data_IF_305650989926
#
_entry.id   IF_305650989926
#
_cell.length_a   1.000
_cell.length_b   1.000
_cell.length_c   1.000
_cell.angle_alpha   90.00
_cell.angle_beta   90.00
_cell.angle_gamma   90.00
#
_symmetry.space_group_name_H-M   'P 1'
#
loop_
_entity.id
_entity.type
_entity.pdbx_description
1 polymer ?
#
# COMPACT_ATOMS: atom_id res chain seq x y z
N UNK A 1 -5.83 13.82 51.66
CA UNK A 1 -6.45 15.16 50.74
C UNK A 1 -7.21 14.70 49.97
N UNK A 2 -8.57 15.30 49.91
CA UNK A 2 -9.30 14.76 49.04
C UNK A 2 -9.28 14.67 47.66
N UNK A 3 -9.45 13.92 46.98
CA UNK A 3 -9.34 13.74 45.78
C UNK A 3 -9.86 15.04 44.58
N UNK A 4 -9.41 16.03 44.36
CA UNK A 4 -9.28 16.74 43.10
C UNK A 4 -9.88 16.41 42.26
N UNK A 5 -10.50 16.27 41.43
CA UNK A 5 -11.14 15.96 40.25
C UNK A 5 -10.37 16.86 38.92
N UNK A 6 -9.31 16.87 38.91
CA UNK A 6 -8.56 17.93 37.84
C UNK A 6 -9.38 17.73 36.64
N UNK A 7 -9.74 19.52 36.11
CA UNK A 7 -10.90 19.37 34.84
C UNK A 7 -9.51 18.46 33.85
N UNK A 8 -10.33 17.25 33.01
CA UNK A 8 -9.42 16.65 32.44
C UNK A 8 -9.83 17.34 30.92
N UNK A 9 -8.83 18.42 30.45
CA UNK A 9 -8.54 19.28 29.99
C UNK A 9 -8.01 18.03 28.53
N UNK A 10 -8.89 18.59 27.22
CA UNK A 10 -8.79 17.84 26.54
C UNK A 10 -7.09 16.87 25.61
N UNK A 11 -6.51 17.83 25.90
CA UNK A 11 -5.12 17.81 25.70
C UNK A 11 -4.13 17.40 26.74
N UNK A 12 -4.26 17.32 28.27
CA UNK A 12 -4.56 16.40 28.86
C UNK A 12 -4.87 14.69 28.62
N UNK A 13 -6.30 14.40 28.18
CA UNK A 13 -5.99 13.32 27.75
C UNK A 13 -4.97 12.82 26.49
N UNK A 14 -5.18 13.58 25.60
CA UNK A 14 -4.28 13.32 24.43
C UNK A 14 -2.96 12.39 24.91
N UNK A 15 -2.33 13.58 25.84
CA UNK A 15 -0.95 13.93 25.63
C UNK A 15 -0.93 12.58 26.74
N UNK A 16 -1.86 12.06 27.82
CA UNK A 16 -1.91 10.62 28.59
C UNK A 16 -2.12 9.53 27.15
N UNK A 17 -2.53 10.02 26.46
CA UNK A 17 -3.28 8.66 25.59
C UNK A 17 -1.95 8.59 24.01
N UNK A 18 -1.36 9.65 23.77
CA UNK A 18 -0.57 9.77 22.44
C UNK A 18 1.09 9.30 22.64
N UNK A 19 1.12 10.37 24.16
CA UNK A 19 2.64 10.86 24.56
C UNK A 19 2.97 9.48 25.86
N UNK A 20 2.69 8.27 25.26
CA UNK A 20 3.52 7.42 26.33
C UNK A 20 4.08 6.36 25.75
N UNK A 21 5.01 5.72 26.41
CA UNK A 21 6.32 5.01 26.14
C UNK A 21 5.47 3.53 24.85
N UNK A 22 4.34 3.06 26.00
CA UNK A 22 3.31 2.19 25.09
C UNK A 22 2.95 2.27 23.85
N UNK A 23 2.83 4.09 23.60
CA UNK A 23 2.18 4.12 22.00
C UNK A 23 3.50 4.39 21.54
N UNK A 24 4.20 4.91 21.46
CA UNK A 24 5.44 4.55 20.74
C UNK A 24 6.00 3.41 20.21
N UNK A 25 5.97 2.18 21.44
CA UNK A 25 5.95 1.13 20.96
C UNK A 25 5.19 0.54 20.26
N UNK A 26 3.87 0.96 20.15
CA UNK A 26 2.91 0.17 19.48
C UNK A 26 3.05 1.05 18.05
N UNK A 27 3.60 2.66 18.15
CA UNK A 27 3.51 2.62 16.72
C UNK A 27 5.15 1.98 16.00
N UNK A 28 5.70 1.45 16.60
CA UNK A 28 6.85 0.77 15.91
C UNK A 28 6.57 -0.41 15.17
N UNK A 29 5.58 -1.49 16.64
CA UNK A 29 5.09 -2.64 16.33
C UNK A 29 4.20 -3.34 15.81
N UNK A 30 3.15 -2.35 16.23
CA UNK A 30 1.79 -2.94 16.30
C UNK A 30 1.39 -2.30 14.60
N UNK A 31 1.34 -3.78 13.81
CA UNK A 31 0.36 -3.96 12.30
C UNK A 31 -1.06 -2.60 12.35
N UNK A 32 -1.33 -2.59 13.61
CA UNK A 32 -2.66 -1.26 13.73
C UNK A 32 -2.71 -0.09 13.35
N UNK A 33 -1.14 0.05 13.70
CA UNK A 33 -0.96 1.57 13.42
C UNK A 33 -0.62 1.79 12.05
N UNK A 34 -0.24 0.96 11.12
CA UNK A 34 0.42 0.91 9.71
C UNK A 34 -0.68 2.08 9.27
N UNK A 35 -1.99 2.49 8.83
CA UNK A 35 -2.38 3.62 8.33
C UNK A 35 -1.46 5.08 8.85
N UNK A 36 -1.25 5.14 10.09
CA UNK A 36 -1.09 6.57 10.35
C UNK A 36 0.76 6.39 9.92
N UNK A 37 1.36 5.42 10.41
CA UNK A 37 2.57 5.38 9.93
C UNK A 37 2.57 6.02 8.42
N UNK A 38 1.99 5.34 7.36
CA UNK A 38 1.86 5.51 6.21
C UNK A 38 1.53 6.91 5.81
N UNK A 39 0.52 8.05 6.79
CA UNK A 39 0.26 8.77 6.47
C UNK A 39 1.97 9.84 6.58
N UNK A 40 2.35 9.76 7.46
CA UNK A 40 3.79 9.91 8.21
C UNK A 40 4.38 10.00 7.12
N UNK A 41 4.82 8.60 6.78
CA UNK A 41 5.94 8.14 5.56
C UNK A 41 5.94 9.32 4.19
N UNK A 42 4.64 9.72 3.97
CA UNK A 42 4.12 9.94 2.65
C UNK A 42 4.64 11.46 2.89
N UNK A 43 4.58 12.13 3.86
CA UNK A 43 4.60 13.14 4.31
C UNK A 43 6.13 13.91 4.54
N UNK A 44 6.78 12.78 5.26
CA UNK A 44 7.93 12.96 5.02
C UNK A 44 8.46 12.76 3.45
N UNK A 45 8.02 11.71 2.76
CA UNK A 45 8.15 11.61 0.97
C UNK A 45 8.01 12.62 0.54
N UNK A 46 7.13 12.85 0.60
CA UNK A 46 6.94 14.68 -0.31
C UNK A 46 8.06 15.73 -0.02
N UNK A 47 8.01 15.80 0.86
CA UNK A 47 9.26 16.92 1.31
C UNK A 47 10.65 16.63 0.79
N UNK A 48 10.79 15.19 0.92
CA UNK A 48 12.20 14.74 0.36
C UNK A 48 11.93 14.97 -1.47
N UNK A 49 11.06 13.85 -1.74
CA UNK A 49 10.83 14.64 -3.32
C UNK A 49 11.41 15.85 -3.70
N UNK A 50 10.65 17.22 -2.89
CA UNK A 50 11.01 18.22 -3.06
C UNK A 50 12.35 19.13 -3.46
N UNK A 51 12.61 18.65 -2.29
CA UNK A 51 13.95 18.80 -1.82
C UNK A 51 15.29 18.14 -2.89
N UNK A 52 15.03 16.97 -2.94
CA UNK A 52 15.80 16.27 -3.97
C UNK A 52 15.87 16.69 -5.73
N UNK A 53 14.41 16.89 -6.12
CA UNK A 53 14.35 18.12 -7.26
C UNK A 53 14.93 19.45 -7.58
N UNK A 54 15.25 20.10 -6.25
CA UNK A 54 15.85 21.59 -6.17
C UNK A 54 16.94 21.82 -6.08
N UNK A 55 17.97 20.47 -4.98
CA UNK A 55 19.27 20.13 -5.14
C UNK A 55 19.84 19.45 -5.71
N UNK A 56 19.16 18.54 -6.58
CA UNK A 56 20.29 17.61 -7.33
C UNK A 56 19.85 17.85 -8.76
N UNK A 57 20.62 18.01 -9.64
CA UNK A 57 20.44 17.66 -10.91
C UNK A 57 19.91 17.05 -11.57
N UNK A 58 19.62 17.50 -13.27
CA UNK A 58 18.86 16.29 -13.83
C UNK A 58 19.58 15.62 -14.34
N UNK A 59 19.48 14.48 -14.94
CA UNK A 59 19.98 13.54 -15.55
C UNK A 59 19.23 12.94 -16.49
N UNK A 60 19.55 13.42 -18.05
CA UNK A 60 19.23 12.53 -19.04
C UNK A 60 19.90 11.46 -19.80
N UNK A 61 18.12 10.86 -19.87
CA UNK A 61 18.62 9.49 -20.45
C UNK A 61 17.55 9.15 -21.41
N UNK A 62 16.54 9.16 -21.39
CA UNK A 62 15.45 8.80 -22.67
C UNK A 62 14.62 9.99 -22.63
N UNK A 63 14.00 10.77 -21.80
CA UNK A 63 12.67 11.42 -22.09
C UNK A 63 13.02 12.34 -22.90
N UNK A 64 14.11 12.88 -23.71
CA UNK A 64 14.35 13.29 -25.00
C UNK A 64 13.58 12.50 -25.74
N UNK A 65 14.24 11.47 -26.01
CA UNK A 65 14.03 9.93 -26.94
C UNK A 65 12.45 9.91 -26.52
N UNK A 66 11.41 9.87 -25.55
CA UNK A 66 10.01 10.00 -25.29
C UNK A 66 9.26 10.86 -25.89
N UNK A 67 10.15 12.09 -26.01
CA UNK A 67 9.30 13.54 -26.94
C UNK A 67 9.30 13.29 -27.84
N UNK A 68 10.86 13.05 -28.36
CA UNK A 68 11.17 12.45 -30.17
C UNK A 68 10.07 11.73 -30.63
N UNK A 69 9.99 10.40 -30.37
CA UNK A 69 8.97 9.66 -30.33
C UNK A 69 7.99 9.46 -30.72
N UNK A 70 7.60 10.48 -29.26
CA UNK A 70 5.84 11.09 -29.78
C UNK A 70 6.04 11.93 -30.64
N UNK A 71 6.42 12.92 -30.95
CA UNK A 71 6.35 14.00 -32.20
C UNK A 71 6.19 13.43 -32.94
N UNK A 72 7.00 12.55 -33.82
CA UNK A 72 6.86 11.43 -35.05
C UNK A 72 5.45 11.25 -35.00
N UNK A 73 4.94 10.40 -34.00
CA UNK A 73 2.91 10.04 -33.81
C UNK A 73 2.16 11.25 -33.87
N UNK A 74 2.67 12.28 -33.26
CA UNK A 74 1.80 13.68 -33.55
C UNK A 74 1.74 14.29 -34.23
N UNK A 75 2.86 14.12 -35.26
CA UNK A 75 2.74 14.44 -36.63
C UNK A 75 1.82 13.50 -38.04
N UNK A 76 1.77 12.44 -37.66
CA UNK A 76 1.14 11.61 -38.26
C UNK A 76 1.64 10.11 -38.57
N UNK A 77 2.56 9.93 -38.22
CA UNK A 77 3.25 8.92 -38.10
C UNK A 77 2.75 7.81 -37.45
N UNK A 78 1.85 7.00 -37.75
CA UNK A 78 1.52 5.34 -37.65
C UNK A 78 2.40 3.93 -37.72
N UNK A 79 3.61 4.23 -38.79
CA UNK A 79 4.34 3.24 -38.91
C UNK A 79 5.32 3.12 -37.67
N UNK A 80 5.18 2.43 -36.30
CA UNK A 80 5.78 1.90 -35.54
C UNK A 80 7.27 1.73 -36.17
N UNK A 81 7.97 1.35 -37.33
CA UNK A 81 9.24 1.18 -37.95
C UNK A 81 9.84 2.73 -37.43
N UNK A 82 9.12 3.45 -38.07
CA UNK A 82 9.97 5.06 -38.17
C UNK A 82 9.40 5.75 -36.70
N UNK A 83 9.04 5.54 -36.08
CA UNK A 83 8.72 5.96 -34.78
C UNK A 83 10.76 5.94 -33.91
N UNK A 84 11.04 6.43 -33.80
CA UNK A 84 12.44 6.74 -33.07
C UNK A 84 13.05 8.10 -32.27
N UNK A 85 13.39 7.84 -31.48
CA UNK A 85 14.50 8.78 -30.57
C UNK A 85 15.83 8.85 -30.55
N UNK A 86 16.24 9.80 -29.46
CA UNK A 86 18.23 9.60 -29.72
C UNK A 86 18.59 8.02 -29.22
N UNK A 87 17.93 7.58 -28.20
CA UNK A 87 17.89 6.06 -27.38
C UNK A 87 17.34 4.84 -28.47
N UNK A 88 17.15 5.24 -29.45
CA UNK A 88 16.51 4.19 -30.48
C UNK A 88 15.08 4.07 -30.97
N UNK A 89 14.54 2.79 -31.22
CA UNK A 89 12.94 2.82 -32.09
C UNK A 89 12.03 2.64 -30.74
N UNK A 90 10.92 3.39 -30.96
CA UNK A 90 9.57 2.77 -29.88
C UNK A 90 9.66 1.67 -29.84
N UNK A 91 10.01 1.27 -28.37
CA UNK A 91 9.13 -0.70 -28.29
C UNK A 91 8.25 -0.31 -26.98
N UNK A 92 7.32 0.28 -27.13
CA UNK A 92 6.21 0.95 -26.00
C UNK A 92 4.99 0.73 -26.87
N UNK A 93 4.18 0.03 -26.56
CA UNK A 93 2.72 -0.35 -26.92
C UNK A 93 2.21 1.36 -26.56
N UNK A 94 0.96 1.24 -27.72
CA UNK A 94 0.05 2.25 -27.68
C UNK A 94 -0.12 3.49 -26.44
N UNK A 95 -0.19 2.81 -25.55
CA UNK A 95 -0.53 3.59 -24.59
C UNK A 95 0.64 4.58 -23.59
N UNK A 96 2.16 4.47 -24.26
CA UNK A 96 3.01 4.96 -23.38
C UNK A 96 2.88 6.12 -24.70
N UNK A 97 2.60 6.69 -26.09
CA UNK A 97 2.43 7.17 -26.84
C UNK A 97 1.41 8.30 -26.41
N UNK A 98 0.13 7.57 -26.20
CA UNK A 98 -0.75 8.55 -25.49
C UNK A 98 -0.53 8.95 -24.16
N UNK A 99 0.27 8.34 -23.23
CA UNK A 99 0.02 9.48 -21.94
C UNK A 99 1.40 10.27 -22.32
N UNK A 100 2.43 9.99 -22.99
CA UNK A 100 3.17 11.08 -23.14
C UNK A 100 3.35 11.78 -23.91
N UNK A 101 2.34 11.72 -25.10
CA UNK A 101 1.60 13.24 -25.67
C UNK A 101 1.14 13.84 -24.88
N UNK A 102 0.51 13.49 -24.03
CA UNK A 102 0.32 14.36 -23.02
C UNK A 102 0.81 15.07 -22.03
N UNK A 103 2.21 14.09 -21.74
CA UNK A 103 3.05 14.96 -21.19
C UNK A 103 3.65 16.15 -22.01
N UNK A 104 4.11 15.99 -23.35
CA UNK A 104 5.32 16.57 -24.56
C UNK A 104 4.26 17.77 -24.18
N UNK A 105 2.53 18.07 -24.41
CA UNK A 105 2.28 18.96 -24.40
C UNK A 105 2.03 19.91 -23.22
N UNK A 106 1.77 19.43 -22.15
CA UNK A 106 2.09 19.72 -20.97
C UNK A 106 3.59 20.79 -20.45
N UNK A 107 4.47 19.97 -20.89
CA UNK A 107 5.90 19.92 -20.78
C UNK A 107 6.31 21.44 -21.49
N UNK A 108 5.68 21.69 -22.73
CA UNK A 108 6.17 22.53 -23.48
C UNK A 108 7.05 22.30 -24.73
N UNK A 109 6.30 20.82 -25.08
CA UNK A 109 7.56 19.65 -26.23
C UNK A 109 8.66 19.07 -25.32
N UNK A 110 8.32 19.03 -24.20
CA UNK A 110 9.55 18.35 -23.36
C UNK A 110 10.75 19.00 -22.59
N UNK A 111 10.65 20.33 -23.03
CA UNK A 111 11.50 21.52 -22.88
C UNK A 111 11.34 21.70 -21.28
N UNK A 112 10.48 22.07 -20.50
CA UNK A 112 10.24 22.30 -19.18
C UNK A 112 10.67 21.30 -18.20
N UNK A 113 12.01 20.64 -18.21
CA UNK A 113 11.98 19.58 -17.45
C UNK A 113 11.54 19.93 -15.81
N UNK A 114 11.52 21.02 -15.50
CA UNK A 114 11.24 21.42 -14.16
C UNK A 114 9.51 20.68 -13.72
N UNK A 115 8.82 21.48 -14.91
CA UNK A 115 7.40 20.67 -14.91
C UNK A 115 7.39 19.05 -14.76
N UNK A 116 7.90 18.65 -15.70
CA UNK A 116 8.13 17.24 -15.96
C UNK A 116 8.34 16.66 -14.69
N UNK A 117 9.29 17.19 -13.62
CA UNK A 117 10.15 16.39 -12.70
C UNK A 117 8.89 16.81 -11.72
N UNK A 118 7.92 17.65 -11.74
CA UNK A 118 6.87 17.65 -10.23
C UNK A 118 5.69 16.73 -10.73
N UNK A 119 5.52 16.37 -11.92
CA UNK A 119 4.48 15.91 -12.51
C UNK A 119 5.16 14.25 -12.04
N UNK A 120 6.59 13.70 -11.98
CA UNK A 120 6.80 12.69 -11.42
C UNK A 120 6.61 12.53 -10.03
N UNK A 121 6.63 13.55 -9.02
CA UNK A 121 6.51 13.65 -7.85
C UNK A 121 5.03 13.39 -7.75
N UNK A 122 4.15 13.92 -8.10
CA UNK A 122 2.72 13.28 -8.21
C UNK A 122 2.45 11.91 -8.23
N UNK A 123 3.17 11.56 -9.58
CA UNK A 123 3.15 9.86 -9.94
C UNK A 123 3.49 8.92 -9.04
N UNK A 124 4.82 9.55 -8.67
CA UNK A 124 5.14 8.69 -7.19
C UNK A 124 4.92 8.85 -6.10
N UNK A 125 4.34 10.22 -5.50
CA UNK A 125 3.36 9.55 -4.40
C UNK A 125 2.18 8.91 -4.09
N UNK A 126 1.60 8.84 -5.76
CA UNK A 126 0.13 8.42 -6.10
C UNK A 126 1.10 6.48 -6.02
N UNK A 127 1.92 6.62 -6.56
CA UNK A 127 2.60 4.74 -6.48
C UNK A 127 3.00 4.73 -5.09
N UNK A 128 3.34 5.34 -4.23
CA UNK A 128 3.71 5.30 -2.81
C UNK A 128 2.25 4.98 -1.82
N UNK A 129 1.63 5.77 -2.52
CA UNK A 129 -0.15 5.73 -1.88
C UNK A 129 -0.86 4.07 -1.75
N UNK A 130 -0.68 4.10 -2.98
CA UNK A 130 -1.23 2.47 -3.35
C UNK A 130 -0.21 1.34 -2.59
N UNK A 131 1.17 1.56 -3.50
CA UNK A 131 2.15 0.38 -1.93
C UNK A 131 1.78 0.45 -0.44
N UNK A 132 1.78 1.25 0.23
CA UNK A 132 1.52 1.30 1.73
C UNK A 132 -0.22 0.80 1.54
N UNK A 133 -0.53 1.34 1.12
CA UNK A 133 -2.83 0.46 0.99
C UNK A 133 -2.33 -1.12 0.87
N UNK A 134 -1.73 -1.57 -0.06
CA UNK A 134 -1.44 -3.10 0.24
C UNK A 134 -0.89 -3.93 1.11
N UNK A 135 0.34 -2.83 2.08
CA UNK A 135 0.47 -3.06 3.22
C UNK A 135 -0.16 -2.93 4.13
N UNK A 136 -0.64 -2.04 4.74
CA UNK A 136 -1.52 -2.02 5.58
C UNK A 136 -2.99 -2.98 5.44
N UNK A 137 -3.77 -3.30 4.07
CA UNK A 137 -4.36 -4.38 4.13
C UNK A 137 -3.63 -5.71 4.45
N UNK A 138 -2.38 -6.03 4.13
CA UNK A 138 -1.90 -7.36 4.58
C UNK A 138 -1.82 -7.23 5.92
N UNK A 139 -1.52 -6.27 6.66
CA UNK A 139 -1.16 -6.27 8.32
C UNK A 139 0.30 -6.86 8.44
N UNK A 140 0.67 -7.92 7.64
CA UNK A 140 1.61 -8.75 7.71
C UNK A 140 2.94 -8.46 8.19
N UNK A 141 3.47 -7.19 7.55
CA UNK A 141 4.67 -6.53 8.33
C UNK A 141 4.49 -4.93 9.18
N UNK A 142 5.33 -5.39 9.66
CA UNK A 142 5.49 -4.23 11.37
C UNK A 142 5.93 -2.75 11.06
N UNK A 143 5.18 -1.64 11.65
CA UNK A 143 5.73 -0.61 11.00
C UNK A 143 6.88 -0.19 10.64
N UNK A 144 7.82 -0.52 11.75
CA UNK A 144 9.66 -0.35 11.76
C UNK A 144 10.54 -0.67 10.31
N UNK A 145 9.68 -2.11 9.66
CA UNK A 145 9.97 -2.63 8.62
C UNK A 145 10.18 -1.80 7.66
N UNK A 146 8.56 -1.36 7.21
CA UNK A 146 7.42 -0.56 6.51
C UNK A 146 8.43 1.12 6.11
N UNK A 147 9.15 1.64 7.45
CA UNK A 147 9.95 2.67 7.76
C UNK A 147 11.48 2.38 7.19
N UNK A 148 11.73 1.33 7.24
CA UNK A 148 13.33 1.11 6.84
C UNK A 148 13.32 0.97 5.14
N UNK A 149 12.23 0.10 4.82
CA UNK A 149 12.14 -0.56 3.31
C UNK A 149 11.72 0.94 2.75
N UNK A 150 11.19 2.14 2.99
CA UNK A 150 10.70 2.82 2.14
C UNK A 150 11.84 3.57 2.30
N UNK A 151 12.61 4.53 2.98
CA UNK A 151 13.29 5.45 3.30
C UNK A 151 15.23 4.77 2.80
N UNK A 152 15.22 3.31 2.59
CA UNK A 152 16.58 3.15 1.77
C UNK A 152 16.59 2.68 0.43
N UNK A 153 15.61 3.01 -0.06
CA UNK A 153 15.47 2.63 -1.40
C UNK A 153 16.03 4.10 -2.63
N UNK A 154 17.23 4.40 -2.39
CA UNK A 154 17.60 5.61 -2.77
C UNK A 154 17.34 5.66 -4.71
N UNK A 155 17.29 4.36 -5.16
CA UNK A 155 17.30 4.02 -6.76
C UNK A 155 16.08 4.51 -7.25
N UNK A 156 14.73 4.44 -6.07
CA UNK A 156 13.71 4.80 -6.85
C UNK A 156 13.02 6.53 -7.04
N UNK A 157 13.85 7.12 -6.27
CA UNK A 157 13.94 8.81 -6.34
C UNK A 157 14.37 9.14 -7.42
N UNK A 158 15.74 8.29 -7.77
CA UNK A 158 16.41 8.69 -8.93
C UNK A 158 15.72 8.25 -10.58
N UNK A 159 15.18 6.74 -10.11
CA UNK A 159 14.43 6.58 -11.20
C UNK A 159 13.26 7.54 -12.15
N UNK A 160 12.09 7.89 -10.78
CA UNK A 160 11.07 8.92 -10.74
C UNK A 160 11.42 10.20 -11.36
N UNK A 161 12.40 11.07 -10.40
CA UNK A 161 12.82 12.57 -10.31
C UNK A 161 13.93 12.76 -11.05
N UNK A 162 14.61 12.04 -11.13
CA UNK A 162 15.75 12.58 -12.30
C UNK A 162 15.90 11.45 -13.35
N UNK A 163 15.23 11.14 -13.77
CA UNK A 163 15.44 10.30 -15.12
C UNK A 163 14.07 10.23 -16.50
N UNK A 164 13.11 10.31 -15.45
CA UNK A 164 12.00 10.65 -15.67
C UNK A 164 11.07 9.48 -16.57
N UNK A 165 11.72 8.08 -16.21
CA UNK A 165 11.50 6.82 -17.04
C UNK A 165 10.18 6.68 -17.41
N UNK A 166 9.65 5.97 -18.15
CA UNK A 166 8.31 5.00 -18.28
C UNK A 166 8.03 3.86 -17.38
N UNK A 167 8.75 3.24 -16.74
CA UNK A 167 8.28 2.48 -16.03
C UNK A 167 7.56 2.87 -14.48
N UNK A 168 8.11 4.24 -14.26
CA UNK A 168 6.68 4.69 -12.84
C UNK A 168 5.22 4.87 -13.41
N UNK A 169 5.31 4.92 -14.82
CA UNK A 169 3.66 4.58 -15.32
C UNK A 169 2.82 3.47 -15.12
N UNK A 170 3.76 2.64 -15.48
CA UNK A 170 3.68 1.06 -16.36
C UNK A 170 3.37 0.72 -14.86
N UNK A 171 3.86 0.66 -13.93
CA UNK A 171 4.13 0.17 -12.63
C UNK A 171 2.94 0.86 -11.54
N UNK A 172 2.88 2.20 -11.69
CA UNK A 172 1.69 2.89 -11.21
C UNK A 172 0.33 2.01 -11.71
N UNK A 173 -0.08 1.92 -12.92
CA UNK A 173 -1.61 0.64 -12.65
C UNK A 173 -1.27 -0.27 -13.07
N UNK A 174 0.02 -0.81 -12.55
CA UNK A 174 0.11 -2.34 -11.62
C UNK A 174 -0.20 -2.60 -10.47
N UNK A 175 -0.07 -1.27 -9.58
CA UNK A 175 -0.27 -1.39 -8.15
C UNK A 175 -1.64 -0.66 -8.48
N UNK A 176 -2.00 0.06 -9.06
CA UNK A 176 -3.38 0.48 -8.77
C UNK A 176 -4.38 -0.93 -9.38
N UNK A 177 -4.12 -1.54 -10.29
CA UNK A 177 -4.88 -2.95 -10.45
C UNK A 177 -4.61 -3.92 -9.26
N UNK A 178 -3.51 -4.35 -8.44
CA UNK A 178 -3.01 -4.91 -7.62
C UNK A 178 -4.46 -4.56 -5.96
N UNK A 179 -4.19 -3.19 -6.11
CA UNK A 179 -5.45 -2.83 -4.91
C UNK A 179 -6.98 -2.75 -5.31
N UNK A 180 -7.19 -3.10 -6.70
CA UNK A 180 -8.38 -3.29 -7.13
C UNK A 180 -8.90 -4.18 -7.01
N UNK A 181 -7.90 -5.38 -7.41
CA UNK A 181 -7.88 -7.07 -7.03
C UNK A 181 -8.21 -7.44 -5.60
N UNK A 182 -7.48 -6.69 -4.53
CA UNK A 182 -7.62 -6.43 -3.29
C UNK A 182 -9.48 -6.42 -2.51
N UNK A 183 -9.69 -5.29 -3.00
CA UNK A 183 -11.15 -5.17 -2.90
C UNK A 183 -11.77 -5.89 -3.29
N UNK A 184 -11.87 -6.93 -4.51
CA UNK A 184 -12.85 -7.34 -4.90
C UNK A 184 -13.29 -6.86 -6.71
N UNK A 185 -12.92 -5.79 -6.72
CA UNK A 185 -13.06 -5.05 -7.92
C UNK A 185 -12.43 -5.62 -9.19
N UNK A 186 -12.97 -6.53 -9.60
CA UNK A 186 -11.66 -7.81 -10.88
C UNK A 186 -11.75 -6.66 -11.94
N UNK A 187 -12.99 -6.24 -12.73
CA UNK A 187 -13.24 -5.97 -14.00
C UNK A 187 -12.30 -4.37 -13.78
N UNK A 188 -12.57 -3.40 -12.66
CA UNK A 188 -11.06 -2.12 -12.66
C UNK A 188 -10.06 -2.67 -12.32
N UNK A 189 -9.86 -3.97 -11.70
CA UNK A 189 -8.58 -4.35 -12.04
C UNK A 189 -7.88 -4.60 -13.29
N UNK A 190 -8.44 -5.23 -14.01
CA UNK A 190 -8.39 -5.64 -15.40
C UNK A 190 -8.16 -4.98 -16.09
N UNK A 191 -9.04 -3.83 -16.69
CA UNK A 191 -8.84 -2.46 -17.00
C UNK A 191 -7.28 -1.88 -16.87
N UNK A 192 -6.89 -1.39 -15.45
CA UNK A 192 -6.06 -0.82 -14.92
C UNK A 192 -4.43 -1.97 -15.53
N UNK A 193 -4.73 -3.09 -15.15
CA UNK A 193 -3.61 -3.97 -15.52
C UNK A 193 -3.17 -4.13 -17.12
N UNK A 194 -4.57 -3.91 -17.90
CA UNK A 194 -4.14 -3.67 -19.33
C UNK A 194 -3.70 -2.14 -19.82
N UNK A 195 -4.41 -0.97 -19.04
CA UNK A 195 -3.74 -0.04 -19.31
C UNK A 195 -2.30 -0.11 -19.36
N UNK A 196 -1.64 -0.54 -18.18
CA UNK A 196 -0.37 -1.01 -17.39
C UNK A 196 0.55 -1.33 -18.46
N UNK A 197 -0.29 -2.86 -18.97
CA UNK A 197 0.52 -3.38 -20.12
C UNK A 197 1.05 -2.53 -21.49
N UNK A 198 -0.35 -2.19 -22.06
CA UNK A 198 -0.26 -0.50 -22.78
C UNK A 198 0.66 0.57 -22.64
N UNK A 199 1.50 0.68 -21.35
CA UNK A 199 2.49 1.55 -21.46
C UNK A 199 3.92 0.72 -21.00
N UNK A 200 3.62 -0.52 -20.29
CA UNK A 200 5.08 -1.35 -20.97
C UNK A 200 4.55 -2.83 -20.85
N UNK A 201 5.58 -2.95 -21.50
CA UNK A 201 5.03 -5.16 -21.94
C UNK A 201 5.38 -5.22 -20.38
N UNK A 202 6.36 -5.28 -19.76
CA UNK A 202 7.23 -5.82 -18.42
C UNK A 202 6.45 -6.13 -17.56
N UNK A 203 5.10 -5.89 -17.62
CA UNK A 203 3.99 -5.95 -16.97
C UNK A 203 3.34 -7.42 -16.68
N UNK A 204 3.32 -7.94 -18.19
CA UNK A 204 3.05 -9.39 -18.46
C UNK A 204 4.13 -10.38 -17.33
N UNK A 205 5.00 -10.13 -16.96
CA UNK A 205 5.78 -10.79 -16.12
C UNK A 205 5.05 -11.25 -15.02
N UNK A 206 3.68 -10.23 -14.43
CA UNK A 206 3.19 -10.86 -13.67
C UNK A 206 1.47 -11.62 -13.89
N UNK A 207 1.47 -11.66 -15.63
CA UNK A 207 0.50 -12.44 -15.83
C UNK A 207 0.22 -13.98 -15.65
N UNK A 208 1.19 -14.70 -15.14
CA UNK A 208 1.12 -16.15 -14.77
C UNK A 208 0.37 -16.04 -13.27
N UNK A 209 1.16 -15.71 -12.24
CA UNK A 209 0.39 -15.23 -10.67
C UNK A 209 -0.92 -14.33 -10.83
N UNK A 210 -1.45 -13.84 -11.98
CA UNK A 210 -2.57 -12.88 -12.04
C UNK A 210 -3.58 -14.05 -12.56
N UNK A 211 -3.34 -14.73 -13.52
CA UNK A 211 -4.32 -15.94 -14.06
C UNK A 211 -4.73 -16.86 -13.19
N UNK A 212 -3.40 -17.51 -12.47
CA UNK A 212 -4.15 -18.30 -11.43
C UNK A 212 -5.21 -17.79 -10.40
N UNK A 213 -4.73 -16.27 -10.31
CA UNK A 213 -5.65 -15.57 -9.18
C UNK A 213 -7.21 -15.58 -9.70
N UNK A 214 -7.00 -15.35 -10.86
CA UNK A 214 -8.60 -15.27 -11.78
C UNK A 214 -9.25 -16.95 -11.64
N UNK A 215 -8.62 -17.74 -12.03
CA UNK A 215 -9.38 -19.25 -11.98
C UNK A 215 -9.59 -19.40 -10.73
N UNK A 216 -8.62 -19.19 -9.40
CA UNK A 216 -9.08 -19.79 -8.41
C UNK A 216 -10.27 -18.91 -7.71
N UNK A 217 -10.23 -17.70 -8.19
CA UNK A 217 -11.41 -16.61 -7.41
C UNK A 217 -12.59 -17.03 -8.04
N UNK A 218 -12.23 -15.95 -9.34
CA UNK A 218 -13.54 -16.42 -10.54
C UNK A 218 -14.24 -17.24 -11.33
N UNK A 219 -13.05 -18.34 -11.30
CA UNK A 219 -14.00 -19.79 -12.35
C UNK A 219 -13.03 -19.53 -13.53
N UNK A 220 -13.41 -20.46 -14.43
CA UNK A 220 -12.99 -20.50 -15.41
C UNK A 220 -13.60 -19.37 -16.18
N UNK A 221 -14.99 -18.95 -16.16
CA UNK A 221 -16.05 -18.15 -17.13
C UNK A 221 -15.59 -16.81 -17.20
N UNK A 222 -15.40 -16.25 -15.50
CA UNK A 222 -15.02 -14.93 -14.80
C UNK A 222 -13.55 -14.86 -15.25
N UNK A 223 -12.57 -15.47 -15.40
CA UNK A 223 -11.30 -15.47 -16.06
C UNK A 223 -11.11 -14.93 -17.57
N UNK A 224 -12.19 -16.00 -18.16
CA UNK A 224 -12.06 -15.37 -19.93
C UNK A 224 -13.21 -13.78 -19.90
N UNK A 225 -14.24 -13.88 -19.28
CA UNK A 225 -14.60 -12.47 -19.23
C UNK A 225 -13.33 -11.08 -18.76
N UNK A 226 -13.08 -11.42 -17.81
CA UNK A 226 -11.36 -10.57 -17.39
C UNK A 226 -10.10 -10.64 -18.49
N UNK A 227 -10.28 -11.67 -19.48
CA UNK A 227 -8.81 -11.91 -20.17
C UNK A 227 -9.87 -10.92 -21.45
N UNK A 228 -10.61 -11.16 -21.86
CA UNK A 228 -11.54 -10.45 -23.09
C UNK A 228 -11.62 -8.66 -23.16
N UNK A 229 -11.93 -8.29 -21.36
CA UNK A 229 -11.90 -7.27 -21.18
C UNK A 229 -10.29 -6.77 -21.38
N UNK A 230 -9.14 -7.62 -21.03
CA UNK A 230 -7.76 -6.89 -21.16
C UNK A 230 -7.57 -6.68 -22.49
N UNK A 231 -8.10 -8.00 -23.34
CA UNK A 231 -7.65 -7.89 -24.84
C UNK A 231 -8.67 -6.68 -25.79
N UNK A 232 -9.67 -6.29 -25.37
CA UNK A 232 -10.30 -5.38 -26.23
C UNK A 232 -9.84 -4.15 -26.01
N UNK A 233 -9.37 -3.97 -24.69
CA UNK A 233 -8.47 -2.71 -23.98
C UNK A 233 -7.01 -2.65 -25.32
N UNK A 234 -6.68 -3.80 -25.22
CA UNK A 234 -5.13 -3.22 -26.04
C UNK A 234 -5.71 -3.73 -27.67
N UNK A 235 -6.72 -4.00 -28.57
CA UNK A 235 -7.06 -3.57 -29.16
C UNK A 235 -7.77 -2.34 -29.49
N UNK A 236 -8.56 -1.66 -28.50
CA UNK A 236 -8.62 -0.55 -28.96
C UNK A 236 -7.40 0.60 -29.28
N UNK A 237 -6.55 0.69 -27.87
CA UNK A 237 -5.67 1.39 -27.97
C UNK A 237 -4.47 1.24 -28.93
N UNK A 238 -4.38 0.56 -29.54
CA UNK A 238 -3.50 -0.31 -30.55
C UNK A 238 -4.26 0.05 -31.88
N UNK A 239 -5.45 0.21 -31.71
CA UNK A 239 -6.31 0.76 -33.23
C UNK A 239 -5.57 1.00 -34.14
N UNK A 240 -5.07 2.86 -33.59
CA UNK A 240 -4.57 3.21 -35.39
C UNK A 240 -3.47 2.65 -35.54
N UNK A 241 -2.78 1.98 -34.54
CA UNK A 241 -1.61 1.25 -35.93
C UNK A 241 -1.66 -0.27 -36.08
N UNK A 242 -2.73 -0.84 -35.54
CA UNK A 242 -3.24 -2.16 -36.45
C UNK A 242 -4.14 -2.04 -37.62
N UNK A 243 -4.84 -0.79 -37.68
CA UNK A 243 -5.32 -0.81 -38.84
C UNK A 243 -4.56 -0.19 -39.81
N UNK A 244 -3.56 0.62 -39.70
CA UNK A 244 -2.81 0.91 -40.82
C UNK A 244 -1.26 -0.43 -41.18
N UNK A 245 -0.54 -0.51 -39.86
CA UNK A 245 0.64 -1.01 -39.95
C UNK A 245 0.67 -2.17 -38.88
N UNK A 246 -0.22 -3.26 -38.93
CA UNK A 246 -0.04 -4.17 -37.87
C UNK A 246 0.71 -4.65 -37.42
N UNK A 247 1.97 -5.25 -38.61
CA UNK A 247 3.36 -6.11 -38.04
C UNK A 247 4.10 -5.18 -37.77
N UNK A 248 4.44 -3.79 -37.74
CA UNK A 248 5.09 -3.17 -37.82
C UNK A 248 4.84 -2.65 -35.85
N UNK A 249 3.74 -2.65 -35.70
CA UNK A 249 3.30 -2.22 -34.30
C UNK A 249 3.50 -3.60 -33.43
N UNK A 250 2.89 -5.30 -33.79
CA UNK A 250 3.50 -6.07 -33.03
C UNK A 250 4.57 -6.28 -32.74
N UNK A 251 5.56 -6.05 -33.42
CA UNK A 251 7.09 -6.43 -33.46
C UNK A 251 7.36 -5.25 -32.68
N UNK A 252 7.07 -3.84 -32.69
CA UNK A 252 7.67 -2.39 -32.01
C UNK A 252 7.46 -3.04 -30.79
N UNK A 253 6.12 -2.73 -30.82
CA UNK A 253 5.65 -2.96 -29.22
C UNK A 253 6.03 -4.05 -28.43
N UNK A 254 5.99 -5.00 -28.97
CA UNK A 254 6.23 -6.61 -28.20
C UNK A 254 7.59 -7.53 -28.52
N UNK A 255 8.49 -6.29 -28.66
CA UNK A 255 9.89 -6.59 -28.97
C UNK A 255 10.70 -7.94 -28.30
N UNK A 256 9.88 -9.07 -28.12
CA UNK A 256 10.71 -10.35 -27.61
C UNK A 256 11.88 -10.82 -28.06
N UNK A 257 12.56 -9.91 -29.07
CA UNK A 257 13.96 -10.65 -30.00
C UNK A 257 15.20 -9.86 -29.36
N UNK A 258 14.64 -8.97 -28.39
CA UNK A 258 15.90 -7.74 -28.14
C UNK A 258 16.37 -8.19 -27.78
N UNK A 259 18.37 -8.29 -27.47
CA UNK A 259 18.66 -8.56 -26.46
C UNK A 259 19.60 -7.61 -25.82
N UNK A 260 19.02 -7.67 -24.35
CA UNK A 260 20.15 -6.74 -23.50
C UNK A 260 21.58 -6.60 -23.81
N UNK A 261 22.07 -5.11 -24.15
CA UNK A 261 23.62 -5.15 -24.26
C UNK A 261 24.07 -5.80 -22.68
N UNK A 262 25.45 -5.98 -22.82
CA UNK A 262 26.53 -6.52 -22.02
C UNK A 262 26.62 -4.65 -21.08
N UNK A 263 26.80 -3.36 -21.69
CA UNK A 263 26.92 -2.65 -21.11
C UNK A 263 26.28 -1.86 -19.82
N UNK A 264 25.38 -2.51 -20.20
CA UNK A 264 24.03 -1.89 -19.07
C UNK A 264 23.62 -2.76 -18.13
N UNK A 265 24.05 -3.89 -18.27
CA UNK A 265 23.90 -5.50 -17.32
C UNK A 265 24.60 -4.53 -15.81
N UNK A 266 23.58 -5.21 -14.72
CA UNK A 266 24.09 -4.92 -13.30
C UNK A 266 23.94 -5.76 -13.00
N UNK A 267 23.14 -6.19 -13.07
CA UNK A 267 22.84 -8.04 -11.88
C UNK A 267 24.08 -9.09 -12.68
N UNK A 268 24.28 -9.03 -14.26
CA UNK A 268 24.92 -10.28 -14.45
C UNK A 268 26.32 -9.68 -14.75
N UNK A 269 26.85 -8.12 -14.28
CA UNK A 269 28.13 -7.53 -14.47
C UNK A 269 29.37 -8.32 -14.23
N UNK A 270 28.99 -9.44 -13.51
CA UNK A 270 30.38 -10.35 -13.56
C UNK A 270 30.55 -11.20 -14.72
N UNK A 271 29.83 -11.49 -15.66
CA UNK A 271 29.92 -12.40 -16.71
C UNK A 271 30.65 -11.76 -18.13
N UNK A 272 31.51 -12.64 -18.40
CA UNK A 272 32.25 -12.11 -19.39
C UNK A 272 31.21 -11.73 -20.95
N UNK A 273 31.42 -10.53 -21.67
CA UNK A 273 30.07 -10.30 -22.71
C UNK A 273 29.94 -11.67 -23.49
N UNK A 274 30.59 -12.32 -23.63
CA UNK A 274 30.98 -13.88 -24.71
C UNK A 274 29.78 -14.55 -24.38
N UNK A 275 29.83 -14.65 -22.57
CA UNK A 275 28.64 -15.49 -22.62
C UNK A 275 27.42 -15.02 -21.93
N UNK A 276 27.77 -13.42 -21.73
CA UNK A 276 26.19 -13.10 -21.34
C UNK A 276 24.88 -12.86 -22.64
N UNK A 277 25.75 -12.37 -24.09
CA UNK A 277 25.08 -12.49 -25.39
C UNK A 277 24.71 -13.94 -25.67
N UNK A 278 25.25 -14.72 -25.25
CA UNK A 278 24.60 -16.02 -26.05
C UNK A 278 23.60 -16.86 -25.94
N UNK A 279 22.85 -16.99 -27.04
CA UNK A 279 21.46 -17.43 -27.14
C UNK A 279 21.46 -19.04 -26.26
N UNK A 280 22.24 -19.48 -25.93
CA UNK A 280 22.49 -20.49 -24.94
C UNK A 280 21.87 -19.70 -23.45
N UNK A 281 22.75 -18.68 -22.64
CA UNK A 281 22.55 -18.61 -21.83
C UNK A 281 21.07 -17.91 -21.73
N UNK A 282 20.62 -17.11 -22.89
CA UNK A 282 19.36 -16.44 -22.34
C UNK A 282 18.37 -17.50 -22.93
N UNK A 283 18.29 -18.75 -23.52
CA UNK A 283 17.57 -19.96 -23.03
C UNK A 283 17.54 -20.72 -21.87
N UNK A 284 18.86 -20.77 -21.09
CA UNK A 284 18.86 -21.05 -20.14
C UNK A 284 18.34 -20.31 -19.07
N UNK A 285 18.66 -19.59 -19.09
CA UNK A 285 17.61 -18.50 -17.87
C UNK A 285 16.21 -18.43 -18.19
N UNK A 286 15.28 -18.44 -19.46
CA UNK A 286 14.19 -18.26 -19.83
C UNK A 286 13.45 -20.23 -19.29
N UNK A 287 14.07 -21.00 -19.65
CA UNK A 287 14.06 -22.49 -19.06
C UNK A 287 14.00 -22.94 -17.60
N UNK A 288 15.08 -21.75 -16.88
CA UNK A 288 14.64 -22.18 -15.47
C UNK A 288 13.61 -21.43 -14.63
N UNK A 289 13.51 -19.92 -15.63
CA UNK A 289 12.02 -19.26 -14.83
C UNK A 289 10.99 -20.07 -15.14
N UNK A 290 10.61 -20.35 -16.40
CA UNK A 290 9.34 -21.50 -17.25
C UNK A 290 9.21 -22.47 -15.69
N UNK A 291 10.87 -23.06 -15.36
CA UNK A 291 10.66 -24.45 -14.50
C UNK A 291 10.10 -23.98 -13.25
N UNK A 292 10.94 -22.81 -12.77
CA UNK A 292 10.32 -22.37 -11.32
C UNK A 292 8.78 -22.08 -11.60
N UNK A 293 8.56 -20.99 -12.56
CA UNK A 293 6.75 -21.18 -12.47
C UNK A 293 6.18 -22.57 -12.53
N UNK A 294 6.26 -23.47 -13.11
CA UNK A 294 5.73 -24.85 -13.07
C UNK A 294 6.30 -25.02 -11.65
N UNK A 295 6.87 -25.56 -11.17
CA UNK A 295 7.49 -25.83 -9.53
C UNK A 295 6.64 -24.70 -8.71
N UNK A 296 6.14 -23.72 -8.40
CA UNK A 296 5.64 -22.92 -7.85
C UNK A 296 4.28 -23.52 -8.17
N UNK A 297 3.80 -23.74 -9.24
CA UNK A 297 2.29 -23.19 -10.20
C UNK A 297 1.25 -24.10 -8.99
N UNK A 298 1.84 -25.47 -8.68
CA UNK A 298 0.94 -26.58 -7.53
C UNK A 298 0.67 -26.07 -6.44
N UNK A 299 1.37 -25.46 -5.76
CA UNK A 299 1.40 -25.32 -4.33
C UNK A 299 0.59 -23.76 -4.61
N UNK A 300 1.43 -22.72 -5.34
CA UNK A 300 0.71 -21.63 -5.23
C UNK A 300 -1.11 -21.65 -5.76
N UNK A 301 -1.58 -22.63 -6.42
CA UNK A 301 -2.92 -22.87 -7.05
C UNK A 301 -3.61 -23.41 -5.89
N UNK A 302 -3.01 -24.14 -4.86
CA UNK A 302 -3.82 -24.74 -3.65
C UNK A 302 -3.65 -23.80 -2.36
N UNK A 303 -2.71 -22.85 -2.05
CA UNK A 303 -2.68 -21.89 -1.56
C UNK A 303 -3.58 -21.02 -1.72
N UNK A 304 -4.09 -20.51 -2.54
CA UNK A 304 -5.02 -19.43 -3.62
C UNK A 304 -6.49 -19.98 -3.68
N UNK A 305 -6.47 -21.36 -3.56
CA UNK A 305 -7.63 -22.11 -3.54
C UNK A 305 -8.24 -22.26 -2.12
N UNK A 306 -7.46 -22.41 -0.69
CA UNK A 306 -7.68 -22.87 0.27
C UNK A 306 -8.10 -21.44 0.94
N UNK A 307 -7.54 -20.27 0.62
CA UNK A 307 -7.37 -18.59 0.69
C UNK A 307 -9.08 -18.11 0.29
N UNK A 308 -9.28 -18.65 -0.47
CA UNK A 308 -10.73 -18.42 -1.24
C UNK A 308 -11.60 -18.86 -0.54
N UNK A 309 -11.59 -19.96 -0.04
CA UNK A 309 -12.55 -21.07 0.94
C UNK A 309 -12.35 -20.03 2.05
N UNK A 310 -11.45 -20.03 2.49
CA UNK A 310 -11.33 -19.43 4.17
C UNK A 310 -12.44 -17.99 3.69
N UNK A 311 -12.00 -17.25 2.97
CA UNK A 311 -12.41 -16.07 2.49
C UNK A 311 -13.99 -16.02 2.24
N UNK A 312 -15.22 -16.92 1.54
CA UNK A 312 -16.06 -17.47 1.45
C UNK A 312 -16.60 -17.89 2.82
N UNK A 313 -15.81 -18.78 4.09
CA UNK A 313 -16.61 -19.11 4.69
C UNK A 313 -16.37 -17.76 5.57
N UNK A 314 -15.52 -16.82 5.93
CA UNK A 314 -15.54 -15.60 6.55
C UNK A 314 -16.62 -14.65 6.50
N UNK A 315 -17.12 -14.46 5.07
CA UNK A 315 -18.20 -13.83 4.29
C UNK A 315 -19.60 -14.54 4.48
N UNK A 316 -19.57 -16.03 4.83
CA UNK A 316 -20.75 -16.72 5.57
C UNK A 316 -20.66 -16.59 7.28
N UNK A 317 -20.36 -15.99 7.87
CA UNK A 317 -20.07 -16.04 9.54
C UNK A 317 -19.99 -14.82 9.78
N UNK A 318 -19.64 -13.96 9.17
CA UNK A 318 -19.86 -12.15 8.90
C UNK A 318 -20.73 -11.78 9.99
N UNK A 319 -22.00 -12.05 8.85
CA UNK A 319 -23.65 -11.80 9.60
C UNK A 319 -24.07 -12.79 11.28
N UNK A 320 -23.42 -13.91 11.05
CA UNK A 320 -23.68 -14.42 12.68
C UNK A 320 -22.32 -13.40 13.49
N UNK A 321 -21.45 -13.03 13.45
CA UNK A 321 -20.59 -12.53 14.52
C UNK A 321 -21.04 -11.03 14.33
N UNK A 322 -21.61 -10.32 13.88
CA UNK A 322 -22.52 -9.09 13.58
C UNK A 322 -23.48 -9.22 14.43
N UNK A 323 -24.37 -9.74 14.31
CA UNK A 323 -25.33 -10.74 15.92
C UNK A 323 -24.83 -10.46 16.81
N UNK A 324 -23.82 -11.25 17.30
CA UNK A 324 -23.87 -11.68 18.46
C UNK A 324 -22.63 -10.38 19.01
N UNK A 325 -22.21 -9.85 18.54
CA UNK A 325 -21.61 -8.64 18.68
C UNK A 325 -22.43 -7.74 19.01
N UNK A 326 -23.74 -7.41 18.84
CA UNK A 326 -24.95 -6.54 18.91
C UNK A 326 -25.81 -6.86 20.47
N UNK A 327 -25.58 -8.02 21.00
CA UNK A 327 -26.18 -8.86 21.96
C UNK A 327 -25.35 -8.50 22.83
N UNK A 328 -24.17 -8.92 22.61
CA UNK A 328 -23.09 -8.71 23.78
C UNK A 328 -22.83 -7.39 23.74
N UNK A 329 -23.31 -6.10 23.23
CA UNK A 329 -22.90 -5.31 23.14
C UNK A 329 -24.55 -4.33 24.32
N UNK A 330 -25.56 -4.55 23.91
CA UNK A 330 -26.54 -4.72 24.60
C UNK A 330 -26.27 -5.03 26.16
N UNK A 331 -25.88 -6.59 26.15
CA UNK A 331 -25.71 -6.90 27.69
C UNK A 331 -24.74 -5.95 28.33
N UNK A 332 -23.59 -5.29 27.81
CA UNK A 332 -22.48 -4.26 27.86
C UNK A 332 -23.23 -2.95 28.52
N UNK A 333 -24.46 -2.52 27.69
CA UNK A 333 -24.99 -1.73 28.08
C UNK A 333 -25.63 -1.64 29.18
N UNK A 334 -26.35 -2.99 29.46
CA UNK A 334 -27.75 -3.28 30.35
C UNK A 334 -26.83 -3.25 31.60
N UNK A 335 -25.45 -4.04 31.63
CA UNK A 335 -24.78 -3.64 32.97
C UNK A 335 -24.33 -2.67 33.34
N UNK A 336 -23.77 -1.88 32.36
CA UNK A 336 -23.25 -0.41 32.87
C UNK A 336 -24.50 0.71 33.52
N UNK A 337 -25.44 0.14 32.91
CA UNK A 337 -27.17 0.92 33.33
C UNK A 337 -27.24 0.46 34.98
N UNK A 338 -27.00 -0.64 34.90
CA UNK A 338 -27.38 -1.34 36.50
C UNK A 338 -26.10 -1.14 37.77
N UNK A 339 -25.36 -1.00 36.89
CA UNK A 339 -24.18 -0.41 37.90
C UNK A 339 -24.17 1.12 38.14
N UNK A 340 -24.55 1.81 37.01
CA UNK A 340 -25.20 2.93 36.98
C UNK A 340 -26.85 3.22 38.20
N UNK A 341 -27.47 2.77 38.06
CA UNK A 341 -28.47 2.65 38.98
C UNK A 341 -28.07 2.00 40.48
N UNK A 342 -26.75 0.92 40.41
CA UNK A 342 -26.49 0.41 41.77
C UNK A 342 -25.93 1.82 42.70
N UNK A 343 -24.96 2.43 41.94
CA UNK A 343 -24.47 3.47 42.09
C UNK A 343 -24.87 4.59 42.66
N UNK A 344 -26.14 4.86 42.17
CA UNK A 344 -27.20 5.98 41.80
C UNK A 344 -27.62 5.55 43.07
N UNK A 345 -28.03 4.77 43.64
CA UNK A 345 -28.98 4.09 44.66
C UNK A 345 -28.03 4.12 46.20
N UNK A 346 -26.70 3.79 46.23
CA UNK A 346 -25.88 3.91 47.03
C UNK A 346 -25.44 5.36 47.54
N UNK A 347 -25.71 6.35 46.63
CA UNK A 347 -24.98 7.73 46.44
C UNK A 347 -26.76 8.06 47.57
N UNK A 348 -27.73 7.83 47.22
CA UNK A 348 -28.75 8.35 47.35
C UNK A 348 -29.25 7.69 49.18
N UNK A 349 -28.65 6.24 49.30
CA UNK A 349 -28.69 5.50 50.58
C UNK A 349 -27.67 5.79 51.84
N UNK A 350 -26.16 6.55 51.37
CA UNK A 350 -25.01 7.46 51.38
C UNK A 350 -25.63 8.51 52.05
N UNK A 351 -26.32 9.36 52.21
CA UNK A 351 -26.95 10.85 52.71
C UNK A 351 -26.66 10.82 54.15
N UNK A 352 -25.15 11.11 54.46
CA UNK A 352 -24.99 11.27 55.98
C UNK A 352 -25.65 12.54 56.62
N UNK A 353 -26.39 11.97 57.82
CA UNK A 353 -27.15 13.36 58.28
C UNK A 353 -25.78 14.30 59.05
N UNK A 354 -26.60 16.00 58.87
CA UNK A 354 -25.28 16.82 59.20
C UNK A 354 -24.49 16.50 60.30
N UNK A 355 -25.24 16.40 61.21
CA UNK A 355 -24.05 15.82 62.72
C UNK A 355 -23.11 14.57 62.36
N UNK A 356 -23.09 13.63 60.97
CA UNK A 356 -22.26 12.33 61.10
C UNK A 356 -21.07 13.09 60.07
N UNK A 357 -21.34 14.17 59.13
CA UNK A 357 -21.09 14.74 58.40
C UNK A 357 -19.66 16.42 59.00
N UNK A 358 -20.24 16.86 60.54
CA UNK A 358 -19.58 17.50 61.32
C UNK A 358 -18.62 16.19 62.26
N UNK A 359 -18.84 15.38 62.22
CA UNK A 359 -18.47 14.25 63.21
C UNK A 359 -17.37 13.77 62.45
N UNK A 360 -17.41 13.85 60.78
CA UNK A 360 -16.39 12.92 60.22
C UNK A 360 -15.08 13.99 59.68
N UNK A 361 -15.19 15.52 59.88
CA UNK A 361 -14.61 16.41 59.97
C UNK A 361 -14.06 16.80 60.49
N UNK A 362 -14.38 16.38 61.73
CA UNK A 362 -13.80 16.99 63.04
C UNK A 362 -12.98 15.40 63.73
N UNK A 363 -13.12 14.45 62.80
CA UNK A 363 -12.40 13.15 63.07
C UNK A 363 -11.25 12.75 61.98
N UNK A 364 -11.14 13.46 60.83
CA UNK A 364 -10.15 14.02 59.76
C UNK A 364 -9.48 14.48 60.22
N UNK A 365 -9.84 15.88 60.63
CA UNK A 365 -9.03 17.29 61.25
C UNK A 365 -8.15 16.36 62.72
N UNK A 366 -8.36 15.64 63.59
CA UNK A 366 -8.00 15.18 64.77
C UNK A 366 -6.51 13.86 63.76
N UNK A 367 -7.01 13.20 62.64
CA UNK A 367 -6.40 12.04 62.07
C UNK A 367 -4.98 13.02 61.23
N UNK A 368 -5.63 13.97 60.85
CA UNK A 368 -4.29 15.13 60.16
C UNK A 368 -3.23 15.53 61.00
N UNK A 369 -3.98 15.97 61.92
CA UNK A 369 -3.03 16.06 63.26
C UNK A 369 -2.00 15.47 63.79
N UNK A 370 -3.00 13.44 63.75
CA UNK A 370 -1.96 12.94 64.46
C UNK A 370 -1.00 12.65 63.31
N UNK A 371 -1.48 12.24 61.73
CA UNK A 371 -0.29 12.02 60.66
C UNK A 371 0.62 13.06 60.37
N UNK A 372 0.81 14.47 60.81
CA UNK A 372 1.82 15.30 60.80
C UNK A 372 3.14 15.04 61.54
N UNK A 373 2.85 14.36 62.58
CA UNK A 373 3.44 13.78 63.05
C UNK A 373 4.34 12.30 63.10
N UNK A 374 4.02 11.53 61.59
CA UNK A 374 4.08 10.08 61.12
C UNK A 374 4.90 10.26 59.58
N UNK A 375 5.19 11.15 58.89
CA UNK A 375 5.61 11.42 57.93
C UNK A 375 6.91 11.12 57.46
N UNK A 376 7.58 9.84 58.54
CA UNK A 376 8.91 9.05 57.91
C UNK A 376 8.34 7.52 57.33
N UNK A 377 8.42 7.13 56.11
CA UNK A 377 8.32 5.84 55.81
C UNK A 377 7.26 5.72 55.03
N UNK A 378 6.81 4.83 54.00
CA UNK A 378 6.45 3.90 53.00
C UNK A 378 5.22 4.50 51.95
N UNK A 379 5.29 3.98 51.08
CA UNK A 379 4.90 4.52 49.75
C UNK A 379 4.12 3.27 49.48
N UNK A 380 2.69 2.90 49.31
CA UNK A 380 1.75 2.16 49.04
C UNK A 380 2.00 1.87 47.09
N UNK A 381 2.54 0.62 46.14
CA UNK A 381 1.97 0.62 45.23
C UNK A 381 0.20 0.08 45.29
N UNK A 382 -0.51 0.81 44.49
CA UNK A 382 -1.46 1.00 43.64
C UNK A 382 -1.22 -0.22 42.64
N UNK A 383 -1.81 -1.38 42.59
CA UNK A 383 -2.07 -2.32 41.80
C UNK A 383 -3.44 -1.52 40.89
N UNK A 384 -3.45 -1.18 39.55
CA UNK A 384 -4.77 -0.46 38.97
C UNK A 384 -5.18 -2.07 38.51
N UNK A 385 -6.39 -2.25 38.42
CA UNK A 385 -7.77 -3.23 37.79
C UNK A 385 -7.43 -2.53 36.66
N UNK A 386 -6.94 -4.16 35.70
CA UNK A 386 -6.78 -3.99 34.32
C UNK A 386 -8.61 -4.04 33.95
N UNK A 387 -9.06 -3.15 32.97
CA UNK A 387 -10.28 -2.52 32.53
C UNK A 387 -10.02 -3.64 31.65
N UNK A 388 -10.58 -5.15 31.20
CA UNK A 388 -10.67 -5.97 30.21
C UNK A 388 -12.13 -5.04 29.45
N UNK A 389 -11.90 -4.64 28.08
CA UNK A 389 -12.57 -3.51 27.07
C UNK A 389 -13.68 -5.02 26.93
N UNK A 390 -14.71 -4.78 26.08
CA UNK A 390 -15.67 -5.71 25.75
C UNK A 390 -14.88 -6.38 24.50
N UNK A 391 -15.46 -7.94 25.02
CA UNK A 391 -14.51 -9.15 23.87
C UNK A 391 -15.14 -8.90 22.63
N UNK A 392 -14.87 -7.99 21.98
CA UNK A 392 -15.81 -8.00 20.95
C UNK A 392 -15.26 -9.33 19.70
N UNK A 393 -15.94 -9.94 19.63
CA UNK A 393 -15.97 -11.79 18.80
C UNK A 393 -15.61 -10.82 17.43
N UNK A 394 -14.38 -11.14 16.82
CA UNK A 394 -14.18 -10.94 15.61
C UNK A 394 -12.96 -11.91 15.30
N UNK A 395 -13.32 -12.88 13.78
CA UNK A 395 -12.18 -13.52 13.38
C UNK A 395 -11.58 -13.26 12.05
N UNK A 396 -10.24 -13.41 12.65
CA UNK A 396 -9.29 -12.69 11.96
C UNK A 396 -7.95 -14.24 11.10
N UNK A 397 -8.98 -14.24 9.82
CA UNK A 397 -8.09 -15.78 9.06
C UNK A 397 -6.82 -15.12 8.71
N UNK A 398 -6.99 -14.04 8.40
CA UNK A 398 -5.45 -13.50 7.93
C UNK A 398 -4.30 -13.49 8.83
N UNK A 399 -4.62 -13.66 10.15
CA UNK A 399 -4.05 -14.33 11.11
C UNK A 399 -3.45 -16.05 11.06
N UNK A 400 -4.26 -16.49 10.73
CA UNK A 400 -4.41 -17.80 10.23
C UNK A 400 -3.37 -18.13 8.94
N UNK A 401 -3.35 -17.27 7.85
CA UNK A 401 -2.08 -17.32 6.82
C UNK A 401 -1.07 -16.41 7.12
N UNK A 402 -0.72 -16.35 8.42
CA UNK A 402 0.83 -16.17 8.63
C UNK A 402 1.48 -16.99 7.85
N UNK A 403 2.34 -17.44 6.92
CA UNK A 403 3.30 -18.33 6.70
C UNK A 403 4.53 -17.93 8.25
#
# INVERSE_FOLDING_TARGET
>A
PPFRKEPQTLLAKIKREYLNLTFAKSLIFDPARLPLVSVIILAIDFVLNVLIVQNVPYTEIDWKAYMQECEGFLNGTTDYSQLRGDTGPLVYPAGFVYIYSAFYFLTSRGTNIRLAQYLFIVIYLLQQTLVLRLYCKSRKIPPYVMVITMFTSYRIHSIYLLRLFNDPIAILLLNAALNAYIDGRWTLGSILLSLGVSVKMNILLFAPGILLLFITNLGWMGTLRQLTVCGVIQVLLGAPFLLTYPWAYLKGSFDLGRVFEHKWTVNYRFLEPAVFESKAFHLALLALHLGLLALFASPCFKYLQNYCRLRNLEMMLAPQIAAQNRVEKEQATKQQQKQRQIAGKRKEEEKLSVEQEKFLKSFEKGIKQMAEKEKQKSTPETVEPVATGPNKFSIHFDRSTQL
#
